data_IF_966012678283
#
_entry.id   IF_966012678283
#
_cell.length_a   1.000
_cell.length_b   1.000
_cell.length_c   1.000
_cell.angle_alpha   90.00
_cell.angle_beta   90.00
_cell.angle_gamma   90.00
#
_symmetry.space_group_name_H-M   'P 1'
#
loop_
_entity.id
_entity.type
_entity.pdbx_description
1 polymer ?
#
# COMPACT_ATOMS: atom_id res chain seq x y z
N UNK A 1 65.75 -69.85 -1.66
CA UNK A 1 63.97 -69.94 -1.69
C UNK A 1 63.83 -68.42 -1.93
N UNK A 2 63.51 -68.06 -3.47
CA UNK A 2 62.66 -67.97 -4.34
C UNK A 2 61.81 -66.62 -3.99
N UNK A 3 61.73 -65.90 -4.95
CA UNK A 3 60.90 -65.18 -5.32
C UNK A 3 60.74 -63.54 -5.46
N UNK A 4 61.52 -63.07 -6.53
CA UNK A 4 60.66 -62.13 -7.51
C UNK A 4 59.34 -61.82 -6.85
N UNK A 5 59.03 -60.39 -7.34
CA UNK A 5 57.93 -60.04 -7.55
C UNK A 5 57.71 -58.76 -6.92
N UNK A 6 56.71 -57.27 -7.60
CA UNK A 6 56.44 -57.08 -9.02
C UNK A 6 55.99 -55.73 -8.76
N UNK A 7 56.46 -54.43 -9.62
CA UNK A 7 55.67 -53.19 -9.69
C UNK A 7 54.56 -53.02 -9.88
N UNK A 8 53.32 -53.20 -9.05
CA UNK A 8 52.23 -52.44 -9.72
C UNK A 8 51.78 -51.41 -9.33
N UNK A 9 51.63 -50.62 -10.58
CA UNK A 9 51.56 -49.31 -11.15
C UNK A 9 49.85 -49.08 -10.77
N UNK A 10 49.34 -48.82 -9.48
CA UNK A 10 48.49 -48.08 -9.28
C UNK A 10 48.15 -46.75 -10.24
N UNK A 11 47.03 -47.29 -10.99
CA UNK A 11 46.24 -46.25 -11.93
C UNK A 11 45.43 -45.59 -10.80
N UNK A 12 45.26 -44.89 -10.24
CA UNK A 12 44.05 -44.19 -9.40
C UNK A 12 43.24 -43.23 -10.63
N UNK A 13 42.41 -44.03 -11.18
CA UNK A 13 41.01 -43.44 -12.01
C UNK A 13 40.47 -42.68 -11.00
N UNK A 14 40.22 -41.57 -11.48
CA UNK A 14 40.10 -40.12 -11.30
C UNK A 14 38.45 -40.58 -11.43
N UNK A 15 37.26 -41.01 -11.03
CA UNK A 15 36.21 -40.94 -11.01
C UNK A 15 35.48 -40.13 -11.12
N UNK A 16 35.07 -38.88 -11.92
CA UNK A 16 34.30 -37.70 -11.80
C UNK A 16 32.67 -38.00 -11.90
N UNK A 17 32.41 -38.40 -10.03
CA UNK A 17 31.06 -38.18 -10.24
C UNK A 17 30.34 -36.90 -10.43
N UNK A 18 29.92 -36.39 -11.40
CA UNK A 18 29.20 -35.11 -11.59
C UNK A 18 28.03 -35.58 -11.03
N UNK A 19 28.00 -34.98 -10.14
CA UNK A 19 26.75 -35.24 -8.94
C UNK A 19 25.55 -33.95 -10.24
N UNK A 20 25.26 -33.69 -10.48
CA UNK A 20 24.34 -32.57 -11.58
C UNK A 20 23.05 -32.44 -10.15
N UNK A 21 23.62 -31.21 -9.55
CA UNK A 21 22.62 -30.71 -8.22
C UNK A 21 21.77 -30.19 -9.36
N UNK A 22 20.51 -31.59 -9.33
CA UNK A 22 19.34 -31.36 -9.91
C UNK A 22 18.61 -30.72 -8.59
N UNK A 23 19.38 -29.19 -8.61
CA UNK A 23 18.31 -28.23 -7.60
C UNK A 23 16.75 -28.15 -7.78
N UNK A 24 15.84 -28.92 -7.21
CA UNK A 24 14.51 -28.91 -7.49
C UNK A 24 14.33 -27.51 -7.10
N UNK A 25 13.60 -26.95 -8.38
CA UNK A 25 13.09 -25.49 -7.68
C UNK A 25 12.04 -25.99 -7.37
N UNK A 26 11.37 -25.69 -6.29
CA UNK A 26 10.24 -25.81 -5.45
C UNK A 26 9.46 -24.33 -6.35
N UNK A 27 8.60 -25.01 -7.13
CA UNK A 27 7.78 -23.72 -7.72
C UNK A 27 6.98 -23.16 -6.42
N UNK A 28 7.34 -22.42 -5.33
CA UNK A 28 6.40 -22.19 -4.55
C UNK A 28 5.17 -21.70 -4.77
N UNK A 29 3.88 -22.31 -4.95
CA UNK A 29 2.43 -21.73 -5.08
C UNK A 29 2.57 -20.98 -4.10
N UNK A 30 2.06 -19.23 -4.54
CA UNK A 30 1.87 -18.48 -3.62
C UNK A 30 0.26 -18.82 -2.91
N UNK A 31 0.20 -18.53 -1.72
CA UNK A 31 -1.61 -18.96 -1.42
C UNK A 31 -2.16 -18.15 -2.42
N UNK A 32 -3.63 -18.35 -2.19
CA UNK A 32 -4.56 -17.62 -3.25
C UNK A 32 -5.01 -16.90 -2.47
N UNK A 33 -5.08 -16.24 -0.43
CA UNK A 33 -5.20 -15.47 -0.11
C UNK A 33 -3.50 -14.25 -0.19
N UNK A 34 -2.73 -14.51 -0.84
CA UNK A 34 -1.58 -13.31 -0.64
C UNK A 34 -2.04 -12.41 -1.59
N UNK A 35 -1.63 -11.20 -0.96
CA UNK A 35 -2.45 -9.67 -1.80
C UNK A 35 -1.03 -8.85 -1.96
N UNK A 36 0.12 -9.11 -1.21
CA UNK A 36 1.22 -8.33 -0.90
C UNK A 36 1.61 -7.22 -2.53
N UNK A 37 1.59 -7.86 -3.79
CA UNK A 37 2.00 -7.31 -5.01
C UNK A 37 0.73 -6.15 -5.44
N UNK A 38 -1.00 -6.74 -5.06
CA UNK A 38 -1.83 -6.40 -5.83
C UNK A 38 -2.16 -5.33 -4.90
N UNK A 39 -2.35 -5.46 -3.51
CA UNK A 39 -2.98 -4.08 -2.47
C UNK A 39 -1.36 -3.13 -2.65
N UNK A 40 -0.39 -3.54 -2.77
CA UNK A 40 1.00 -2.32 -2.72
C UNK A 40 0.57 -2.06 -3.90
N UNK A 41 0.20 -2.74 -5.09
CA UNK A 41 -0.09 -2.36 -6.42
C UNK A 41 -1.39 -0.62 -6.49
N UNK A 42 -2.48 -1.19 -5.93
CA UNK A 42 -3.69 -0.11 -4.93
C UNK A 42 -3.22 0.35 -4.31
N UNK A 43 -2.16 0.52 -3.64
CA UNK A 43 -1.37 2.12 -2.28
C UNK A 43 -0.89 2.68 -3.74
N UNK A 44 -0.34 2.26 -4.36
CA UNK A 44 0.27 3.17 -5.32
C UNK A 44 -0.27 4.18 -6.11
N UNK A 45 -1.54 3.64 -6.60
CA UNK A 45 -2.09 4.03 -7.32
C UNK A 45 -2.97 5.17 -7.27
N UNK A 46 -3.63 4.67 -6.14
CA UNK A 46 -4.79 5.66 -5.37
C UNK A 46 -3.89 6.60 -4.77
N UNK A 47 -2.64 6.59 -4.02
CA UNK A 47 -1.73 7.21 -3.66
C UNK A 47 -1.50 8.05 -4.59
N UNK A 48 -1.03 8.65 -5.95
CA UNK A 48 -0.32 9.06 -7.01
C UNK A 48 -1.60 9.87 -7.51
N UNK A 49 -2.95 9.28 -7.26
CA UNK A 49 -4.33 10.29 -7.44
C UNK A 49 -4.66 11.10 -6.40
N UNK A 50 -3.99 10.70 -5.18
CA UNK A 50 -4.53 11.64 -4.18
C UNK A 50 -3.52 12.81 -4.36
N UNK A 51 -2.10 12.70 -4.68
CA UNK A 51 -0.96 13.24 -4.94
C UNK A 51 -0.98 14.45 -6.14
N UNK A 52 -1.83 13.94 -6.89
CA UNK A 52 -2.49 15.20 -8.28
C UNK A 52 -3.54 15.66 -7.84
N UNK A 53 -4.20 14.94 -6.86
CA UNK A 53 -5.67 15.70 -6.99
C UNK A 53 -5.05 17.32 -5.79
N UNK A 54 -3.90 17.00 -4.87
CA UNK A 54 -3.59 17.77 -4.24
C UNK A 54 -2.66 19.17 -5.05
N UNK A 55 -1.95 18.88 -6.12
CA UNK A 55 -1.54 20.04 -6.80
C UNK A 55 -2.83 20.57 -7.35
N UNK A 56 -3.40 19.96 -8.00
CA UNK A 56 -4.91 20.45 -8.61
C UNK A 56 -5.12 21.75 -7.54
N UNK A 57 -5.62 20.91 -6.23
CA UNK A 57 -6.59 21.88 -5.40
C UNK A 57 -5.40 22.94 -5.02
N UNK A 58 -4.23 23.09 -4.74
CA UNK A 58 -3.62 23.98 -4.57
C UNK A 58 -3.79 25.12 -5.91
N UNK A 59 -3.58 24.54 -7.57
CA UNK A 59 -3.91 25.40 -8.29
C UNK A 59 -5.56 26.17 -8.34
N UNK A 60 -6.40 25.48 -7.87
CA UNK A 60 -7.74 25.94 -7.54
C UNK A 60 -7.94 27.12 -5.99
N UNK A 61 -6.52 27.18 -5.01
CA UNK A 61 -6.90 27.45 -4.07
C UNK A 61 -7.75 27.35 -2.99
N UNK A 62 -8.05 25.74 -3.00
CA UNK A 62 -9.06 25.56 -1.80
C UNK A 62 -8.32 23.91 -1.50
N UNK A 63 -7.28 23.87 -0.79
CA UNK A 63 -5.92 23.14 -0.78
C UNK A 63 -6.17 23.62 0.74
N UNK A 64 -6.66 22.65 1.79
CA UNK A 64 -6.23 21.12 1.92
C UNK A 64 -7.87 20.60 1.75
N UNK A 65 -9.06 21.46 1.85
CA UNK A 65 -10.31 21.12 2.10
C UNK A 65 -10.84 20.32 0.53
N UNK A 66 -10.48 20.72 -0.48
CA UNK A 66 -10.97 20.45 -2.04
C UNK A 66 -10.55 18.68 -1.98
N UNK A 67 -9.42 18.33 -1.51
CA UNK A 67 -8.11 17.21 -1.38
C UNK A 67 -9.35 16.29 -0.28
N UNK A 68 -9.33 16.99 1.04
CA UNK A 68 -10.07 15.87 1.84
C UNK A 68 -11.56 15.57 1.62
N UNK A 69 -12.49 16.57 1.24
CA UNK A 69 -13.79 15.71 0.80
C UNK A 69 -13.79 15.00 -0.51
N UNK A 70 -12.89 15.27 -1.52
CA UNK A 70 -12.48 14.28 -2.58
C UNK A 70 -11.97 12.81 -2.27
N UNK A 71 -10.91 13.15 -1.28
CA UNK A 71 -10.76 11.46 -0.31
C UNK A 71 -11.85 11.03 0.10
N UNK A 72 -12.42 11.81 0.76
CA UNK A 72 -14.34 11.31 2.12
C UNK A 72 -15.39 10.47 0.72
N UNK A 73 -15.22 11.06 -0.20
CA UNK A 73 -16.12 11.01 -1.59
C UNK A 73 -16.01 9.31 -2.25
N UNK A 74 -14.34 9.24 -1.86
CA UNK A 74 -13.96 8.08 -2.34
C UNK A 74 -13.76 6.76 -1.19
N UNK A 75 -13.57 6.91 0.14
CA UNK A 75 -13.36 6.05 0.90
C UNK A 75 -14.37 6.07 1.63
N UNK A 76 -15.68 7.10 1.63
CA UNK A 76 -17.40 6.52 2.37
C UNK A 76 -17.75 4.79 1.82
N UNK A 77 -18.40 4.59 2.79
CA UNK A 77 -19.08 3.24 2.69
C UNK A 77 -19.99 3.31 1.33
N UNK A 78 -19.44 2.10 0.53
CA UNK A 78 -20.15 2.16 -1.13
C UNK A 78 -19.13 2.76 -1.96
N UNK A 79 -18.11 3.71 -1.60
CA UNK A 79 -17.42 4.18 -2.28
C UNK A 79 -16.46 3.56 -3.00
N UNK A 80 -15.39 4.17 -4.14
CA UNK A 80 -14.35 3.97 -4.80
C UNK A 80 -13.53 3.07 -3.82
N UNK A 81 -13.38 3.24 -3.08
CA UNK A 81 -12.62 3.29 -2.08
C UNK A 81 -12.51 2.36 -0.88
N UNK A 82 -13.79 1.66 -0.97
CA UNK A 82 -14.10 1.28 0.43
C UNK A 82 -13.77 -0.29 0.59
N UNK A 83 -12.12 0.10 0.77
CA UNK A 83 -11.68 -1.59 0.99
C UNK A 83 -12.11 -2.59 1.98
N UNK A 84 -12.41 -1.55 3.21
CA UNK A 84 -12.75 -2.39 4.38
C UNK A 84 -14.26 -3.53 3.85
N UNK A 85 -14.88 -3.34 2.91
CA UNK A 85 -16.05 -3.61 2.60
C UNK A 85 -15.92 -4.75 1.19
N UNK A 86 -15.11 -3.77 0.39
CA UNK A 86 -14.82 -5.00 -1.07
C UNK A 86 -13.47 -5.82 -0.72
N UNK A 87 -12.49 -5.90 0.23
CA UNK A 87 -12.54 -7.29 0.74
C UNK A 87 -12.78 -7.94 1.53
N UNK A 88 -14.13 -7.65 2.54
CA UNK A 88 -14.91 -7.84 3.79
C UNK A 88 -13.73 -7.93 5.06
N UNK A 89 -14.68 -7.15 5.60
CA UNK A 89 -13.97 -6.84 6.93
C UNK A 89 -13.45 -8.27 7.49
N UNK A 90 -13.97 -9.39 7.69
CA UNK A 90 -13.33 -10.13 8.21
C UNK A 90 -12.45 -11.39 7.36
N UNK A 91 -12.43 -11.68 5.95
CA UNK A 91 -11.53 -12.36 5.40
C UNK A 91 -10.18 -12.04 5.56
N UNK A 92 -9.53 -12.82 5.72
CA UNK A 92 -7.87 -13.03 5.77
C UNK A 92 -7.14 -13.16 4.44
N UNK A 93 -6.37 -12.37 4.43
CA UNK A 93 -4.94 -12.15 3.64
C UNK A 93 -3.89 -11.99 3.85
N UNK A 94 -2.81 -12.42 3.28
CA UNK A 94 -1.54 -12.08 3.67
C UNK A 94 -1.30 -11.12 2.71
N UNK A 95 -0.40 -10.74 3.61
CA UNK A 95 -0.08 -8.83 2.92
C UNK A 95 1.76 -8.66 4.17
N UNK A 96 2.57 -8.54 3.07
CA UNK A 96 3.84 -8.27 3.62
C UNK A 96 4.10 -9.53 4.29
N UNK A 97 3.81 -10.97 4.43
CA UNK A 97 4.00 -11.86 4.91
C UNK A 97 3.32 -11.98 6.41
N UNK A 98 2.20 -11.05 6.58
CA UNK A 98 0.96 -10.92 7.57
C UNK A 98 0.01 -11.44 7.20
N UNK A 99 -0.32 -12.15 8.19
CA UNK A 99 -2.10 -12.75 8.16
C UNK A 99 -3.00 -11.53 8.73
N UNK A 100 -3.81 -10.59 7.49
CA UNK A 100 -4.38 -9.99 7.86
C UNK A 100 -6.00 -10.18 7.37
N UNK A 101 -6.85 -8.90 8.41
CA UNK A 101 -8.09 -9.27 7.88
C UNK A 101 -8.53 -7.75 6.94
N UNK A 102 -9.49 -8.16 5.69
CA UNK A 102 -10.10 -7.35 4.98
C UNK A 102 -10.24 -5.75 5.45
N UNK A 103 -10.69 -5.86 6.70
CA UNK A 103 -10.81 -4.53 7.74
C UNK A 103 -9.04 -3.58 7.90
N UNK A 104 -7.98 -4.67 8.21
CA UNK A 104 -6.80 -3.76 8.15
C UNK A 104 -6.30 -3.32 7.01
N UNK A 105 -6.62 -4.45 5.89
CA UNK A 105 -5.79 -3.83 4.89
C UNK A 105 -6.76 -2.41 4.45
N UNK A 106 -8.17 -2.21 4.71
CA UNK A 106 -8.90 -0.88 4.21
C UNK A 106 -8.11 -0.04 5.31
N UNK A 107 -7.74 -0.03 6.50
CA UNK A 107 -7.33 0.93 7.03
C UNK A 107 -5.96 1.36 7.20
N UNK A 108 -5.04 0.37 6.16
CA UNK A 108 -3.64 0.76 5.95
C UNK A 108 -3.84 1.03 4.64
N UNK A 109 -4.62 1.05 3.75
CA UNK A 109 -5.27 2.01 2.49
C UNK A 109 -5.29 3.27 3.21
N UNK A 110 -6.59 3.49 3.75
CA UNK A 110 -6.73 4.92 4.30
C UNK A 110 -5.68 5.87 4.85
N UNK A 111 -4.24 5.38 5.34
CA UNK A 111 -3.67 5.96 6.02
C UNK A 111 -2.47 6.25 4.73
N UNK A 112 -2.31 5.41 3.85
CA UNK A 112 -1.17 5.49 3.23
C UNK A 112 -1.94 6.57 1.99
N UNK A 113 -2.74 6.77 1.38
CA UNK A 113 -3.45 7.64 0.41
C UNK A 113 -3.45 8.54 1.06
N UNK A 114 -4.00 8.89 2.52
CA UNK A 114 -4.51 10.29 2.91
C UNK A 114 -3.34 10.79 3.04
N UNK A 115 -2.27 10.27 3.57
CA UNK A 115 -0.63 10.80 4.07
C UNK A 115 -0.17 11.53 2.22
N UNK A 116 -0.51 10.84 1.28
CA UNK A 116 -0.19 11.34 0.03
C UNK A 116 -0.58 12.41 -0.70
N UNK A 117 -2.22 12.34 -0.10
CA UNK A 117 -2.92 13.50 -0.55
C UNK A 117 -2.46 14.97 0.03
N UNK A 118 -1.63 14.51 1.36
CA UNK A 118 -0.69 15.69 2.11
C UNK A 118 -1.83 16.57 3.25
N UNK A 119 -2.51 15.03 3.84
CA UNK A 119 -4.11 15.67 4.16
C UNK A 119 -3.14 15.55 5.71
N UNK A 120 -2.95 16.59 7.05
CA UNK A 120 -2.73 15.74 8.15
C UNK A 120 -3.68 15.19 9.38
N UNK A 121 -2.94 14.60 9.64
CA UNK A 121 -2.96 13.05 10.23
C UNK A 121 -4.66 13.94 11.59
N UNK A 122 -4.43 14.95 11.86
CA UNK A 122 -5.17 15.38 12.67
C UNK A 122 -6.39 16.22 12.60
N UNK A 123 -7.07 16.02 10.75
CA UNK A 123 -7.85 16.36 10.25
C UNK A 123 -8.39 14.87 9.98
N UNK A 124 -7.76 13.66 9.88
CA UNK A 124 -8.49 12.52 9.70
C UNK A 124 -8.37 11.53 10.80
N UNK A 125 -7.72 11.40 12.48
CA UNK A 125 -7.42 11.15 13.25
C UNK A 125 -8.41 11.00 14.11
N UNK A 126 -9.19 11.71 14.17
CA UNK A 126 -10.62 11.65 15.04
C UNK A 126 -11.64 11.73 14.42
N UNK A 127 -13.02 12.08 15.18
CA UNK A 127 -14.31 12.51 14.28
C UNK A 127 -14.59 13.06 14.13
N UNK A 128 -13.91 14.30 14.89
CA UNK A 128 -13.88 15.47 14.83
C UNK A 128 -13.63 16.39 13.92
N UNK A 129 -12.12 16.28 13.72
CA UNK A 129 -11.21 16.74 12.80
C UNK A 129 -11.85 16.10 11.37
N UNK A 130 -12.10 15.08 10.93
CA UNK A 130 -12.90 14.12 10.33
C UNK A 130 -14.22 14.94 9.36
N UNK A 131 -15.12 15.93 10.65
CA UNK A 131 -15.63 16.39 10.31
C UNK A 131 -15.89 17.89 10.30
N UNK A 132 -14.17 18.28 10.33
CA UNK A 132 -14.68 19.59 10.22
C UNK A 132 -13.96 19.60 8.53
N UNK A 133 -13.31 18.54 7.95
CA UNK A 133 -13.09 18.07 6.39
C UNK A 133 -14.54 18.67 5.95
N UNK A 134 -15.90 18.19 6.64
CA UNK A 134 -16.81 17.93 6.75
C UNK A 134 -18.50 17.90 6.58
N UNK A 135 -19.07 18.87 6.73
CA UNK A 135 -20.75 18.78 7.18
C UNK A 135 -21.84 18.66 5.71
N UNK A 136 -22.30 17.64 5.01
CA UNK A 136 -23.37 17.82 4.36
C UNK A 136 -23.87 16.67 4.75
N UNK A 137 -25.54 16.81 4.76
CA UNK A 137 -26.11 15.55 4.93
C UNK A 137 -26.24 14.46 4.52
N UNK A 138 -25.35 14.57 3.30
CA UNK A 138 -25.61 13.05 2.39
C UNK A 138 -24.01 12.09 2.94
N UNK A 139 -23.13 12.83 3.91
CA UNK A 139 -21.92 12.19 4.38
C UNK A 139 -22.09 12.28 5.90
N UNK A 140 -23.24 12.63 6.17
CA UNK A 140 -23.50 12.61 7.88
C UNK A 140 -23.66 11.11 8.43
N UNK A 141 -22.31 11.07 9.59
CA UNK A 141 -22.00 10.04 9.78
C UNK A 141 -21.33 8.90 9.50
N UNK A 142 -20.56 9.22 8.11
CA UNK A 142 -19.29 8.71 7.37
C UNK A 142 -18.58 8.07 8.32
N UNK A 143 -17.82 9.55 9.16
CA UNK A 143 -16.84 8.91 9.87
C UNK A 143 -17.56 8.26 11.38
N UNK A 144 -18.33 8.27 11.49
CA UNK A 144 -18.56 7.15 12.53
C UNK A 144 -18.30 5.39 12.23
N UNK A 145 -18.89 5.15 10.89
CA UNK A 145 -18.90 3.87 10.84
C UNK A 145 -16.91 3.65 9.82
N UNK A 146 -16.12 4.62 10.20
CA UNK A 146 -14.49 4.72 9.90
C UNK A 146 -13.73 4.78 10.91
N UNK A 147 -14.13 5.08 12.07
CA UNK A 147 -13.37 5.53 13.23
C UNK A 147 -13.62 4.77 14.50
N UNK A 148 -14.42 3.40 14.55
CA UNK A 148 -15.04 3.12 15.38
C UNK A 148 -14.19 2.20 16.24
N UNK A 149 -13.12 1.51 15.88
CA UNK A 149 -12.73 0.42 16.37
C UNK A 149 -11.35 0.64 17.49
N UNK A 150 -10.86 0.80 18.39
CA UNK A 150 -9.41 0.40 18.80
C UNK A 150 -8.49 0.14 18.00
N UNK A 151 -8.79 -0.94 17.12
CA UNK A 151 -7.69 -1.06 15.98
C UNK A 151 -7.64 -0.59 15.15
N UNK A 152 -8.31 0.70 14.19
CA UNK A 152 -8.52 1.09 13.33
C UNK A 152 -7.15 2.15 13.18
N UNK A 153 -6.65 2.68 14.41
CA UNK A 153 -5.49 3.22 14.78
C UNK A 153 -4.67 3.13 14.24
N UNK A 154 -4.12 1.70 14.55
CA UNK A 154 -2.91 1.12 14.27
C UNK A 154 -2.89 0.83 12.62
N UNK A 155 -3.86 0.03 11.70
CA UNK A 155 -3.50 -0.01 10.65
C UNK A 155 -3.65 1.27 10.14
N UNK A 156 -3.96 2.35 9.68
CA UNK A 156 -4.38 3.85 10.02
C UNK A 156 -2.40 4.29 9.77
N UNK A 157 -2.11 4.27 10.80
CA UNK A 157 -0.61 4.41 11.56
C UNK A 157 0.57 3.50 10.40
N UNK A 158 0.32 2.71 10.17
CA UNK A 158 0.90 1.61 9.24
C UNK A 158 0.74 2.19 8.02
N UNK A 159 -0.01 2.60 7.48
CA UNK A 159 -0.48 3.27 6.02
C UNK A 159 0.57 4.22 6.04
N UNK A 160 0.45 5.52 7.04
CA UNK A 160 1.31 6.18 7.11
C UNK A 160 2.73 5.49 6.87
N UNK A 161 3.04 5.23 7.93
CA UNK A 161 4.72 4.73 7.93
C UNK A 161 4.98 4.28 6.56
N UNK A 162 4.13 3.14 5.67
CA UNK A 162 4.43 3.06 4.72
C UNK A 162 4.75 4.07 3.49
N UNK A 163 4.36 5.16 3.59
CA UNK A 163 4.33 6.05 2.77
C UNK A 163 5.48 6.84 3.22
N UNK A 164 5.73 7.63 4.14
CA UNK A 164 6.44 8.13 4.85
C UNK A 164 8.12 7.21 4.44
N UNK A 165 7.73 6.23 5.01
CA UNK A 165 9.29 5.34 4.66
C UNK A 165 9.45 4.88 3.45
N UNK A 166 8.79 4.81 2.22
CA UNK A 166 9.06 4.59 1.51
C UNK A 166 8.78 2.99 0.93
N UNK A 167 8.39 2.20 2.13
CA UNK A 167 9.05 0.86 2.17
C UNK A 167 7.47 0.05 1.81
N UNK A 168 6.58 -0.06 0.88
CA UNK A 168 5.77 -0.83 -0.26
C UNK A 168 6.34 -2.06 -0.14
N UNK A 169 5.82 -3.34 0.36
CA UNK A 169 6.44 -4.25 0.27
C UNK A 169 6.16 -5.06 -0.91
N UNK A 170 7.80 -5.92 -1.47
CA UNK A 170 7.12 -6.95 -2.63
C UNK A 170 7.40 -8.31 -2.05
N UNK A 171 6.77 -8.54 -2.57
CA UNK A 171 6.01 -10.36 -1.88
C UNK A 171 7.86 -11.31 -2.09
N UNK A 172 8.56 -10.98 -2.66
CA UNK A 172 9.61 -11.56 -2.71
C UNK A 172 10.95 -11.01 -1.53
N UNK A 173 10.40 -9.77 -1.11
CA UNK A 173 11.49 -9.03 0.02
C UNK A 173 11.03 -9.98 1.35
N UNK A 174 11.85 -10.45 2.10
CA UNK A 174 11.67 -10.67 3.28
C UNK A 174 10.90 -9.95 4.51
N UNK A 175 9.71 -10.05 5.39
CA UNK A 175 8.88 -8.76 5.98
C UNK A 175 10.18 -8.44 6.93
N UNK A 176 10.06 -6.76 6.50
CA UNK A 176 10.74 -6.09 7.58
C UNK A 176 11.31 -6.26 8.98
N UNK A 177 12.74 -6.00 9.67
CA UNK A 177 12.75 -5.95 10.62
C UNK A 177 11.87 -4.78 11.82
N UNK A 178 11.28 -4.58 12.62
CA UNK A 178 10.64 -3.40 13.06
C UNK A 178 11.19 -2.08 12.92
N UNK A 179 10.42 -1.12 12.53
CA UNK A 179 11.09 0.35 12.23
C UNK A 179 11.50 0.88 12.95
N UNK A 180 12.35 1.52 12.80
CA UNK A 180 13.11 2.89 13.67
C UNK A 180 12.38 3.95 12.68
N UNK A 181 12.26 5.22 13.13
CA UNK A 181 11.94 6.51 12.50
C UNK A 181 12.90 7.05 11.37
N UNK A 182 12.86 6.97 9.95
CA UNK A 182 13.84 7.38 9.27
C UNK A 182 13.38 9.30 9.17
N UNK A 183 14.81 9.80 8.32
CA UNK A 183 14.23 10.91 7.96
C UNK A 183 13.73 11.63 6.74
N UNK A 184 13.23 12.47 6.14
CA UNK A 184 12.51 12.05 4.97
C UNK A 184 13.13 12.94 3.77
N UNK A 185 13.04 12.26 2.74
CA UNK A 185 13.70 12.33 1.32
C UNK A 185 12.38 12.86 0.44
N UNK A 186 12.89 14.13 -0.22
CA UNK A 186 11.94 14.84 -1.02
C UNK A 186 12.04 14.14 -2.60
N UNK A 187 11.35 13.11 -3.00
CA UNK A 187 11.05 11.86 -3.70
C UNK A 187 9.62 12.88 -4.59
N UNK A 188 10.28 13.79 -5.87
CA UNK A 188 9.29 14.25 -6.58
C UNK A 188 7.92 12.94 -7.12
N UNK A 189 6.65 13.22 -7.35
CA UNK A 189 6.22 12.55 -7.73
C UNK A 189 5.84 12.26 -9.51
N UNK A 190 6.23 10.98 -10.03
CA UNK A 190 6.10 11.05 -11.05
C UNK A 190 4.73 10.77 -11.75
N UNK A 191 3.80 11.84 -11.75
CA UNK A 191 2.14 11.84 -12.44
C UNK A 191 2.32 11.63 -13.94
N UNK A 192 3.23 11.53 -14.64
CA UNK A 192 3.71 10.69 -16.20
C UNK A 192 2.47 9.03 -16.23
N UNK A 193 2.57 8.44 -15.06
CA UNK A 193 2.34 7.20 -14.64
C UNK A 193 0.53 7.42 -14.87
N UNK A 194 -0.17 8.69 -14.70
CA UNK A 194 -1.50 8.93 -15.31
C UNK A 194 -2.07 8.98 -16.55
N UNK A 195 -2.74 8.25 -17.07
CA UNK A 195 -3.72 8.79 -18.35
C UNK A 195 -4.06 10.34 -18.34
N UNK A 196 -3.93 10.64 -19.50
CA UNK A 196 -5.08 11.74 -19.70
C UNK A 196 -6.34 11.88 -19.14
N UNK A 197 -6.47 10.96 -19.63
CA UNK A 197 -8.05 10.69 -18.66
C UNK A 197 -8.41 10.85 -17.65
N UNK A 198 -7.22 10.17 -16.62
CA UNK A 198 -7.20 10.07 -15.38
C UNK A 198 -6.82 11.46 -14.65
N UNK A 199 -5.98 12.38 -15.56
CA UNK A 199 -5.75 13.69 -14.84
C UNK A 199 -6.91 14.11 -14.75
N UNK A 200 -7.54 14.53 -16.33
CA UNK A 200 -8.71 15.54 -16.50
C UNK A 200 -9.65 14.84 -15.53
N UNK A 201 -10.47 13.83 -15.28
CA UNK A 201 -11.20 13.21 -14.42
C UNK A 201 -11.14 13.93 -12.88
N UNK A 202 -9.85 13.91 -12.56
CA UNK A 202 -9.39 14.25 -11.25
C UNK A 202 -9.67 15.97 -11.08
N UNK A 203 -8.90 16.43 -11.85
CA UNK A 203 -9.49 18.27 -12.24
C UNK A 203 -10.57 18.32 -12.22
N UNK A 204 -11.50 17.47 -12.88
CA UNK A 204 -12.68 17.88 -13.18
C UNK A 204 -13.37 18.26 -11.65
N UNK A 205 -13.15 16.69 -10.96
CA UNK A 205 -13.57 16.48 -9.35
C UNK A 205 -13.28 17.68 -8.80
N UNK A 206 -12.09 17.78 -8.60
CA UNK A 206 -11.60 19.12 -7.74
C UNK A 206 -11.92 20.37 -7.86
N UNK A 207 -12.57 20.80 -9.31
CA UNK A 207 -12.97 21.62 -9.47
C UNK A 207 -14.17 22.00 -9.18
N UNK A 208 -15.02 20.62 -9.55
CA UNK A 208 -16.83 20.74 -8.94
C UNK A 208 -16.82 20.83 -7.27
N UNK A 209 -15.48 20.21 -6.58
CA UNK A 209 -15.86 20.42 -5.56
C UNK A 209 -15.41 21.37 -5.11
N UNK A 210 -14.38 22.42 -5.41
CA UNK A 210 -13.98 23.77 -5.26
C UNK A 210 -14.88 25.03 -5.38
N UNK A 211 -15.84 24.83 -6.42
CA UNK A 211 -17.08 25.20 -6.73
C UNK A 211 -18.27 25.20 -5.90
N UNK A 212 -17.82 24.21 -4.97
CA UNK A 212 -19.16 24.33 -3.42
C UNK A 212 -18.63 24.94 -2.53
N UNK A 213 -17.15 24.47 -2.07
CA UNK A 213 -16.36 25.67 -1.26
C UNK A 213 -16.31 26.78 -0.85
N UNK A 214 -16.40 27.46 -2.18
CA UNK A 214 -15.87 28.92 -2.87
C UNK A 214 -17.70 29.72 -2.55
N UNK A 215 -18.66 29.30 -2.48
CA UNK A 215 -19.96 29.67 -2.83
C UNK A 215 -20.27 30.22 -1.12
#
# INVERSE_FOLDING_TARGET
>A
MYMWKKTVLSSCLFVSLCLSDGGVTSAQTTPSNEMTSSFSYILKRNALIMAYAAEEAKEEGTYPWSVGLAFAEKVKPGGEWDYKTKFGRKKQFIFNGYLMKGEDLGNIHFGYIARAGTIPIELLADIEGAYQIWYSEELKGWADNYFDQPNDEAGRAYGVLLWDNKLLPNPQDPPPPPVKPFEPAEEQQNFNILTTQEKTKIKEDIQRISKHLLK
#
